data_IF_503500667737
#
_entry.id   IF_503500667737
#
_cell.length_a   1.000
_cell.length_b   1.000
_cell.length_c   1.000
_cell.angle_alpha   90.00
_cell.angle_beta   90.00
_cell.angle_gamma   90.00
#
_symmetry.space_group_name_H-M   'P 1'
#
loop_
_entity.id
_entity.type
_entity.pdbx_description
1 polymer ?
#
# COMPACT_ATOMS: atom_id res chain seq x y z
N UNK A 1 1.57 -14.28 -19.28
CA UNK A 1 2.27 -13.26 -18.40
C UNK A 1 2.41 -11.97 -19.30
N UNK A 2 2.21 -10.54 -18.68
CA UNK A 2 2.21 -9.44 -19.29
C UNK A 2 3.75 -8.95 -19.12
N UNK A 3 3.78 -8.37 -20.18
CA UNK A 3 5.13 -7.94 -19.96
C UNK A 3 5.29 -6.55 -18.96
N UNK A 4 6.14 -6.95 -18.32
CA UNK A 4 5.77 -6.51 -16.92
C UNK A 4 7.18 -5.22 -17.07
N UNK A 5 8.04 -5.14 -17.48
CA UNK A 5 9.29 -4.76 -18.47
C UNK A 5 8.47 -3.49 -19.44
N UNK A 6 7.50 -3.49 -20.10
CA UNK A 6 6.57 -2.23 -20.58
C UNK A 6 5.87 -1.80 -19.31
N UNK A 7 5.30 -2.29 -19.15
CA UNK A 7 4.80 -1.68 -17.96
C UNK A 7 5.79 -0.48 -17.15
N UNK A 8 7.15 -1.36 -16.22
CA UNK A 8 7.89 -0.13 -15.84
C UNK A 8 8.17 0.61 -16.34
N UNK A 9 8.67 0.24 -17.63
CA UNK A 9 8.86 2.25 -18.84
C UNK A 9 7.98 2.88 -18.88
N UNK A 10 6.97 2.14 -18.92
CA UNK A 10 5.36 3.55 -18.72
C UNK A 10 4.98 3.98 -17.58
N UNK A 11 4.98 3.38 -16.33
CA UNK A 11 5.63 3.98 -14.97
C UNK A 11 6.60 5.13 -14.88
N UNK A 12 7.67 5.09 -15.76
CA UNK A 12 9.06 6.19 -15.52
C UNK A 12 8.58 6.81 -16.45
N UNK A 13 7.71 6.41 -17.85
CA UNK A 13 7.48 7.68 -18.62
C UNK A 13 6.47 8.66 -17.84
N UNK A 14 5.55 8.17 -17.29
CA UNK A 14 4.43 9.23 -16.87
C UNK A 14 4.99 9.21 -15.41
N UNK A 15 5.54 9.26 -14.78
CA UNK A 15 6.63 10.42 -13.51
C UNK A 15 7.19 11.19 -14.29
N UNK A 16 8.23 10.75 -15.88
CA UNK A 16 9.24 12.01 -16.17
C UNK A 16 7.62 13.24 -16.41
N UNK A 17 6.86 12.36 -17.59
CA UNK A 17 6.01 13.85 -18.16
C UNK A 17 5.18 14.43 -17.24
N UNK A 18 5.06 14.00 -16.00
CA UNK A 18 4.06 14.44 -14.49
C UNK A 18 5.26 15.19 -13.69
N UNK A 19 6.38 14.92 -13.71
CA UNK A 19 7.21 15.59 -12.78
C UNK A 19 7.01 16.32 -11.78
N UNK A 20 6.28 17.41 -12.49
CA UNK A 20 5.93 18.87 -12.18
C UNK A 20 4.67 18.96 -10.70
N UNK A 21 4.36 17.63 -10.90
CA UNK A 21 2.55 16.85 -10.40
C UNK A 21 3.72 16.25 -8.84
N UNK A 22 4.75 15.65 -8.78
CA UNK A 22 5.61 15.24 -7.56
C UNK A 22 6.30 15.98 -7.37
N UNK A 23 7.05 17.42 -7.81
CA UNK A 23 7.86 18.48 -7.27
C UNK A 23 6.68 19.03 -6.54
N UNK A 24 5.64 19.13 -6.91
CA UNK A 24 4.39 19.87 -6.08
C UNK A 24 4.07 18.97 -4.85
N UNK A 25 4.07 17.57 -4.89
CA UNK A 25 3.48 16.85 -3.84
C UNK A 25 4.51 16.36 -2.67
N UNK A 26 5.89 16.98 -3.01
CA UNK A 26 7.12 16.93 -2.66
C UNK A 26 7.54 18.04 -1.46
N UNK A 27 6.81 19.03 -2.04
CA UNK A 27 7.36 20.41 -0.82
C UNK A 27 7.11 20.30 0.68
N UNK A 28 8.28 20.87 1.36
CA UNK A 28 7.77 20.80 2.70
C UNK A 28 6.72 21.30 3.22
N UNK A 29 6.28 22.78 2.64
CA UNK A 29 5.38 24.07 3.19
C UNK A 29 4.19 23.97 2.15
N UNK A 30 3.13 24.12 3.09
CA UNK A 30 1.84 24.49 2.59
C UNK A 30 1.27 25.61 3.31
N UNK A 31 1.94 26.92 3.19
CA UNK A 31 1.49 28.37 4.17
C UNK A 31 0.34 28.13 3.90
N UNK A 32 -0.98 28.43 4.40
CA UNK A 32 -2.15 28.58 4.45
C UNK A 32 -3.08 27.69 4.30
N UNK A 33 -3.97 28.34 3.57
CA UNK A 33 -5.49 27.50 2.91
C UNK A 33 -4.67 26.05 1.90
N UNK A 34 -4.96 25.19 2.05
CA UNK A 34 -4.48 24.11 1.07
C UNK A 34 -5.92 23.87 0.10
N UNK A 35 -5.55 24.26 -0.99
CA UNK A 35 -6.35 24.23 -1.86
C UNK A 35 -6.47 23.38 -2.94
N UNK A 36 -7.75 23.35 -3.59
CA UNK A 36 -8.55 22.47 -4.00
C UNK A 36 -7.03 21.41 -5.20
N UNK A 37 -6.48 22.49 -5.79
CA UNK A 37 -5.82 21.82 -6.85
C UNK A 37 -4.63 20.88 -6.38
N UNK A 38 -4.14 21.54 -5.28
CA UNK A 38 -2.91 20.45 -4.33
C UNK A 38 -3.59 19.74 -3.28
N UNK A 39 -4.99 19.40 -3.30
CA UNK A 39 -5.18 18.06 -3.20
C UNK A 39 -5.37 17.18 -4.58
N UNK A 40 -6.12 17.28 -5.81
CA UNK A 40 -5.95 17.02 -6.48
C UNK A 40 -4.95 16.31 -6.79
N UNK A 41 -3.72 16.95 -6.82
CA UNK A 41 -2.22 16.70 -7.37
C UNK A 41 -1.40 15.78 -6.25
N UNK A 42 -2.06 15.67 -4.53
CA UNK A 42 -1.65 15.17 -3.93
C UNK A 42 -2.25 13.41 -4.02
N UNK A 43 -3.42 13.86 -4.02
CA UNK A 43 -4.25 12.18 -4.67
C UNK A 43 -3.69 11.58 -5.58
N UNK A 44 -3.54 12.60 -6.60
CA UNK A 44 -2.94 11.27 -7.90
C UNK A 44 -1.25 10.95 -7.70
N UNK A 45 -0.62 11.79 -7.15
CA UNK A 45 0.53 10.69 -6.89
C UNK A 45 0.56 10.12 -5.70
N UNK A 46 -0.31 10.16 -4.96
CA UNK A 46 -0.28 8.72 -3.96
C UNK A 46 -0.81 7.59 -4.88
N UNK A 47 -1.69 7.95 -5.72
CA UNK A 47 -2.17 6.86 -6.62
C UNK A 47 -1.57 6.46 -7.28
N UNK A 48 -0.51 7.08 -7.80
CA UNK A 48 0.55 6.55 -8.67
C UNK A 48 1.54 5.80 -7.93
N UNK A 49 1.77 6.29 -6.35
CA UNK A 49 2.71 5.32 -6.07
C UNK A 49 2.24 3.77 -5.58
N UNK A 50 1.01 4.15 -5.36
CA UNK A 50 0.32 2.85 -4.94
C UNK A 50 -0.32 1.63 -6.48
N UNK A 51 -0.49 2.40 -7.53
CA UNK A 51 0.03 1.48 -8.57
C UNK A 51 1.53 0.71 -8.80
N UNK A 52 2.64 1.72 -8.41
CA UNK A 52 4.18 1.19 -8.38
C UNK A 52 3.85 0.07 -7.70
N UNK A 53 3.60 -0.14 -6.52
CA UNK A 53 3.80 -0.95 -5.29
C UNK A 53 3.07 -2.05 -5.55
N UNK A 54 1.67 -1.89 -6.40
CA UNK A 54 1.06 -2.98 -6.65
C UNK A 54 1.66 -3.60 -8.07
N UNK A 55 2.49 -2.88 -9.32
CA UNK A 55 3.04 -3.40 -9.74
C UNK A 55 4.65 -3.93 -9.73
N UNK A 56 5.25 -3.37 -8.41
CA UNK A 56 5.74 -4.27 -7.65
C UNK A 56 5.46 -5.87 -7.22
N UNK A 57 4.53 -5.54 -6.57
CA UNK A 57 4.23 -6.94 -5.85
C UNK A 57 3.91 -7.88 -6.61
N UNK A 58 3.52 -7.40 -7.85
CA UNK A 58 3.17 -8.32 -9.47
C UNK A 58 4.28 -9.21 -9.97
N UNK A 59 5.56 -8.62 -9.03
CA UNK A 59 6.42 -9.34 -9.33
C UNK A 59 7.46 -10.18 -8.42
N UNK A 60 7.80 -11.44 -9.35
CA UNK A 60 8.60 -12.55 -8.34
C UNK A 60 9.50 -11.62 -7.59
N UNK A 61 10.06 -10.79 -7.35
CA UNK A 61 10.93 -9.89 -7.06
C UNK A 61 11.76 -9.90 -5.49
N UNK A 62 12.66 -10.63 -4.69
CA UNK A 62 12.69 -10.94 -3.17
C UNK A 62 12.79 -9.30 -2.62
N UNK A 63 12.21 -9.30 -1.76
CA UNK A 63 12.26 -7.64 -0.77
C UNK A 63 13.50 -7.70 0.14
N UNK A 64 14.21 -6.70 0.02
CA UNK A 64 14.02 -5.68 -0.05
C UNK A 64 14.21 -4.37 -1.00
N UNK A 65 13.56 -3.95 -2.08
CA UNK A 65 14.07 -2.99 -3.01
C UNK A 65 13.52 -1.52 -2.25
N UNK A 66 14.71 -0.76 -2.08
CA UNK A 66 15.21 0.27 -1.53
C UNK A 66 13.90 1.10 -2.03
N UNK A 67 13.67 1.37 -3.58
CA UNK A 67 12.86 2.27 -4.38
C UNK A 67 11.13 2.15 -4.03
N UNK A 68 11.49 0.87 -3.53
CA UNK A 68 9.25 0.34 -2.83
C UNK A 68 9.55 1.06 -1.26
N UNK A 69 10.60 1.24 -0.60
CA UNK A 69 10.24 2.14 0.76
C UNK A 69 10.36 3.52 0.36
N UNK A 70 10.91 3.85 -0.33
CA UNK A 70 10.98 4.97 -0.68
C UNK A 70 9.74 5.62 -1.56
N UNK A 71 8.85 4.93 -2.49
CA UNK A 71 7.59 4.84 -2.84
C UNK A 71 6.72 4.79 -1.59
N UNK A 72 6.76 3.79 -0.36
CA UNK A 72 5.96 3.52 0.80
C UNK A 72 6.02 5.06 1.36
N UNK A 73 7.41 5.99 1.92
CA UNK A 73 7.31 6.57 2.17
C UNK A 73 6.89 8.18 1.95
N UNK A 74 7.20 8.11 -0.02
CA UNK A 74 6.71 9.54 0.00
C UNK A 74 4.67 9.42 -0.08
N UNK A 75 4.29 8.26 -0.19
CA UNK A 75 3.08 7.88 -0.11
C UNK A 75 2.21 8.67 1.31
N UNK A 76 3.03 7.50 2.35
CA UNK A 76 2.86 8.09 3.60
C UNK A 76 2.48 9.34 3.80
N UNK A 77 4.04 10.04 3.40
CA UNK A 77 3.81 11.87 4.18
C UNK A 77 2.96 12.43 3.02
N UNK A 78 2.64 12.42 1.85
CA UNK A 78 1.83 12.96 1.16
C UNK A 78 0.42 12.50 1.75
N UNK A 79 -0.32 11.20 2.14
CA UNK A 79 -1.34 10.79 2.93
C UNK A 79 -1.80 11.29 3.85
N UNK A 80 -0.44 11.58 5.00
CA UNK A 80 -0.86 12.38 6.07
C UNK A 80 -1.11 13.72 5.97
N UNK A 81 -0.55 14.78 4.82
CA UNK A 81 -1.21 16.20 4.43
C UNK A 81 -3.09 15.90 4.14
N UNK A 82 -2.94 14.67 2.97
CA UNK A 82 -4.71 14.67 2.56
C UNK A 82 -5.01 14.65 3.66
N UNK A 83 -5.24 14.06 4.68
CA UNK A 83 -5.90 13.65 5.67
C UNK A 83 -6.45 15.00 6.59
N UNK A 84 -5.51 16.22 6.47
CA UNK A 84 -5.88 17.65 7.68
C UNK A 84 -7.08 18.11 6.87
N UNK A 85 -6.90 17.17 5.66
CA UNK A 85 -8.18 18.40 4.95
C UNK A 85 -9.84 17.16 5.75
N UNK A 86 -9.72 16.43 6.69
CA UNK A 86 -10.72 15.79 7.43
C UNK A 86 -11.73 14.93 6.35
N UNK A 87 -11.10 15.20 5.23
CA UNK A 87 -12.14 13.63 4.64
C UNK A 87 -11.17 12.81 4.44
N UNK A 88 -12.67 11.75 4.37
CA UNK A 88 -12.03 10.36 4.30
C UNK A 88 -12.62 9.86 3.56
N UNK A 89 -12.06 9.01 2.51
CA UNK A 89 -12.62 8.54 1.19
C UNK A 89 -12.40 7.09 0.93
N UNK A 90 -13.38 6.72 0.91
CA UNK A 90 -13.39 5.43 0.48
C UNK A 90 -12.77 4.25 -0.62
N UNK A 91 -12.64 5.52 -1.83
CA UNK A 91 -11.52 5.35 -2.74
C UNK A 91 -10.56 4.75 -2.67
N UNK A 92 -9.80 5.46 -1.78
CA UNK A 92 -8.42 5.65 -1.07
C UNK A 92 -7.93 4.70 -0.03
N UNK A 93 -8.62 3.93 0.35
CA UNK A 93 -8.83 2.59 0.78
C UNK A 93 -8.06 1.43 0.16
N UNK A 94 -7.92 1.80 -1.18
CA UNK A 94 -7.55 0.49 -1.96
C UNK A 94 -5.73 0.61 -1.83
N UNK A 95 -5.48 2.32 -2.33
CA UNK A 95 -3.74 2.93 -2.12
C UNK A 95 -3.62 2.71 -0.53
N UNK A 96 -4.32 2.95 0.02
CA UNK A 96 -3.76 2.15 1.66
C UNK A 96 -3.62 1.31 1.81
N UNK A 97 -4.10 0.02 1.46
CA UNK A 97 -4.03 -1.18 1.78
C UNK A 97 -2.84 -1.78 0.85
N UNK A 98 -2.68 -1.05 -0.27
CA UNK A 98 -1.01 -1.42 -0.87
C UNK A 98 -0.11 -0.85 -0.50
N UNK A 99 -0.34 -0.12 0.36
CA UNK A 99 0.81 0.90 0.76
C UNK A 99 1.15 -0.06 2.38
N UNK A 100 0.32 -0.09 2.38
CA UNK A 100 0.06 -1.13 4.17
C UNK A 100 0.74 -2.35 4.03
N UNK A 101 0.43 -3.20 2.86
CA UNK A 101 1.39 -4.26 2.78
C UNK A 101 2.73 -4.58 3.00
N UNK A 102 3.22 -3.15 2.00
CA UNK A 102 4.41 -2.89 1.96
C UNK A 102 5.30 -2.51 3.30
N UNK A 103 4.13 -1.67 3.95
CA UNK A 103 4.80 -0.61 4.91
C UNK A 103 5.16 -2.06 6.42
N UNK A 104 6.28 -1.92 7.12
CA UNK A 104 7.23 -2.68 7.93
C UNK A 104 7.02 -1.98 9.50
N UNK A 105 6.77 -0.89 9.91
CA UNK A 105 6.90 -0.34 11.39
C UNK A 105 5.65 -0.46 11.75
N UNK A 106 5.08 -0.55 12.95
CA UNK A 106 3.67 -0.52 13.98
C UNK A 106 3.24 1.11 13.77
N UNK A 107 4.03 1.84 14.00
CA UNK A 107 3.56 2.85 13.78
C UNK A 107 2.56 3.67 12.91
N UNK A 108 3.39 3.20 11.50
CA UNK A 108 2.18 3.48 10.33
C UNK A 108 1.50 3.13 10.00
N UNK A 109 1.73 1.21 10.23
CA UNK A 109 0.34 0.03 10.10
C UNK A 109 -0.81 0.97 10.71
N UNK A 110 -0.68 0.66 12.53
CA UNK A 110 -1.66 1.28 12.89
C UNK A 110 -2.60 2.40 12.32
N UNK A 111 -1.19 3.77 12.16
CA UNK A 111 -2.21 4.60 11.27
C UNK A 111 -2.96 4.29 9.87
N UNK A 112 -2.69 3.77 9.14
CA UNK A 112 -3.25 3.25 7.91
C UNK A 112 -4.77 1.96 8.51
N UNK A 113 -4.37 1.23 9.08
CA UNK A 113 -5.52 0.69 9.73
C UNK A 113 -6.72 1.63 10.22
N UNK A 114 -6.13 2.91 11.30
CA UNK A 114 -7.18 3.80 11.75
C UNK A 114 -7.86 4.72 10.81
N UNK A 115 -7.27 4.83 9.33
CA UNK A 115 -7.67 5.96 8.14
C UNK A 115 -8.74 4.94 7.41
N UNK A 116 -8.17 3.97 6.90
CA UNK A 116 -9.51 2.87 5.93
C UNK A 116 -10.66 2.79 6.67
N UNK A 117 -11.56 3.17 5.94
CA UNK A 117 -13.13 3.05 5.96
C UNK A 117 -13.63 1.84 5.88
N UNK A 118 -13.42 0.86 4.81
CA UNK A 118 -13.30 -0.66 4.56
C UNK A 118 -12.75 -1.62 5.47
N UNK A 119 -14.04 -1.63 6.02
CA UNK A 119 -14.19 -2.91 6.77
C UNK A 119 -12.88 -4.56 6.24
N UNK A 120 -13.90 -4.92 5.13
CA UNK A 120 -13.18 -5.88 4.03
C UNK A 120 -11.32 -5.68 3.89
N UNK A 121 -10.97 -4.58 3.56
CA UNK A 121 -9.30 -4.32 3.48
C UNK A 121 -8.85 -4.05 5.02
N UNK A 122 -9.49 -3.66 5.46
CA UNK A 122 -8.89 -3.85 6.83
C UNK A 122 -8.54 -4.90 7.23
N UNK A 123 -9.35 -5.77 7.52
CA UNK A 123 -9.61 -7.21 7.80
C UNK A 123 -8.09 -7.82 6.87
N UNK A 124 -8.46 -7.43 5.57
CA UNK A 124 -7.63 -8.15 4.59
C UNK A 124 -6.04 -7.71 4.88
N UNK A 125 -5.77 -6.37 5.40
CA UNK A 125 -4.63 -5.66 5.50
C UNK A 125 -3.88 -6.79 6.85
N UNK A 126 -4.89 -6.78 8.08
CA UNK A 126 -4.18 -7.41 9.51
C UNK A 126 -4.22 -8.98 8.90
N UNK A 127 -4.90 -9.57 8.18
CA UNK A 127 -4.67 -11.17 7.68
C UNK A 127 -3.38 -11.31 6.65
N UNK A 128 -2.72 -10.34 5.82
CA UNK A 128 -1.86 -9.93 5.47
C UNK A 128 -0.24 -10.02 6.35
N UNK A 129 -0.63 -8.96 7.52
CA UNK A 129 0.47 -8.68 8.73
C UNK A 129 0.80 -9.97 9.11
N UNK A 130 -0.01 -10.71 9.61
CA UNK A 130 -0.42 -11.65 10.42
C UNK A 130 0.12 -13.09 9.65
N UNK A 131 -0.34 -13.14 8.47
CA UNK A 131 0.71 -14.08 7.55
C UNK A 131 1.98 -13.66 7.26
N UNK A 132 2.31 -12.30 7.46
CA UNK A 132 3.65 -12.41 6.53
C UNK A 132 4.52 -12.76 8.01
N UNK A 133 3.68 -12.29 9.13
CA UNK A 133 4.87 -12.31 10.11
C UNK A 133 4.77 -13.74 10.72
N UNK A 134 3.82 -14.61 10.58
CA UNK A 134 3.85 -16.05 10.76
C UNK A 134 4.88 -16.87 10.13
N UNK A 135 5.41 -16.65 8.25
CA UNK A 135 5.52 -16.89 7.67
C UNK A 135 7.47 -16.56 7.57
N UNK A 136 7.18 -15.78 8.13
CA UNK A 136 8.64 -14.44 8.17
C UNK A 136 9.49 -13.94 6.88
N UNK A 137 8.28 -13.93 6.02
CA UNK A 137 8.20 -13.84 4.66
C UNK A 137 6.96 -13.36 3.94
N UNK A 138 7.49 -12.32 2.93
CA UNK A 138 6.05 -11.98 2.07
C UNK A 138 5.19 -12.99 1.68
N UNK A 139 4.09 -12.64 1.35
CA UNK A 139 3.10 -13.79 0.62
C UNK A 139 3.11 -13.45 -0.48
N UNK A 140 2.86 -14.84 -1.27
CA UNK A 140 2.62 -15.07 -2.48
C UNK A 140 1.21 -14.33 -2.98
N UNK A 141 0.84 -14.25 -4.15
CA UNK A 141 0.03 -13.21 -4.96
C UNK A 141 -1.17 -14.39 -5.00
N UNK A 142 -1.24 -15.52 -4.92
CA UNK A 142 -2.54 -16.22 -5.00
C UNK A 142 -2.82 -16.46 -3.39
N UNK A 143 -2.10 -15.90 -2.30
CA UNK A 143 -2.40 -15.86 -1.17
C UNK A 143 -3.24 -14.41 -0.80
N UNK A 144 -2.65 -13.41 -1.43
CA UNK A 144 -3.18 -12.61 -1.36
C UNK A 144 -4.58 -12.60 -2.03
N UNK A 145 -4.75 -12.99 -2.97
CA UNK A 145 -6.39 -12.83 -3.85
C UNK A 145 -6.95 -13.76 -2.70
N UNK A 146 -6.49 -15.01 -2.02
CA UNK A 146 -7.44 -15.64 -1.49
C UNK A 146 -7.86 -14.91 -0.12
N UNK A 147 -6.84 -14.24 0.60
CA UNK A 147 -7.40 -13.04 1.80
C UNK A 147 -8.17 -12.28 1.46
N UNK A 148 -8.28 -11.79 -0.27
CA UNK A 148 -8.85 -10.27 -0.43
C UNK A 148 -10.17 -10.84 -0.66
N UNK A 149 -10.50 -12.13 -1.40
CA UNK A 149 -11.88 -12.65 -1.63
C UNK A 149 -12.22 -13.16 -0.30
N UNK A 150 -12.25 -13.46 1.11
CA UNK A 150 -12.60 -13.35 2.38
C UNK A 150 -12.61 -14.91 2.11
N UNK A 151 -12.10 -15.57 1.09
CA UNK A 151 -11.80 -17.17 1.37
C UNK A 151 -11.15 -17.82 2.33
N UNK A 152 -10.08 -16.58 2.66
CA UNK A 152 -8.84 -17.87 4.17
C UNK A 152 -9.63 -17.79 5.70
N UNK A 153 -10.17 -18.99 5.70
CA UNK A 153 -9.66 -19.18 7.34
C UNK A 153 -8.10 -19.94 7.54
N UNK A 154 -6.75 -18.77 8.31
CA UNK A 154 -6.32 -19.32 8.46
C UNK A 154 -6.28 -20.27 8.98
N UNK A 155 -6.41 -21.81 8.88
CA UNK A 155 -6.37 -23.24 9.43
C UNK A 155 -5.37 -22.71 10.62
N UNK A 156 -5.70 -23.39 11.74
CA UNK A 156 -4.88 -22.92 13.03
C UNK A 156 -4.03 -24.59 13.14
N UNK A 157 -3.20 -24.62 12.30
CA UNK A 157 -2.29 -25.84 12.15
C UNK A 157 -1.23 -26.01 13.23
N UNK A 158 -1.39 -25.46 14.74
CA UNK A 158 -1.04 -25.40 15.50
C UNK A 158 -1.64 -26.64 16.84
N UNK A 159 -2.79 -27.09 16.52
CA UNK A 159 -3.64 -27.64 17.51
C UNK A 159 -3.75 -29.60 16.87
N UNK A 160 -3.00 -30.12 16.01
CA UNK A 160 -2.96 -31.47 16.10
C UNK A 160 -1.76 -32.13 15.82
N UNK A 161 -1.10 -32.08 16.96
CA UNK A 161 0.00 -32.86 17.68
C UNK A 161 -0.05 -32.93 18.80
N UNK A 162 -1.13 -33.73 19.51
CA UNK A 162 -1.22 -34.33 21.34
C UNK A 162 -2.50 -34.77 21.48
N UNK A 163 -3.08 -35.86 20.55
CA UNK A 163 -3.94 -37.20 20.88
C UNK A 163 -3.50 -38.27 20.31
N UNK A 164 -2.08 -39.14 20.79
CA UNK A 164 -2.20 -40.12 20.73
C UNK A 164 -0.54 -40.25 21.18
N UNK A 165 -0.46 -40.59 23.03
CA UNK A 165 0.48 -40.79 23.22
C UNK A 165 -0.95 -41.73 24.72
#
# INVERSE_FOLDING_TARGET
>A
MGNHQSIQGEIGTLEIKYSSFFRIAHRDTIDGKYPRIHFQIDAAVCEFYAIRLYHFRCQEVPSPDVRIQDSVSSFLQIAHRLQRMKARYSWFDRSLFLVGIETRDAIHRDWIQGRMIRADLIRALSRVWEGEKMYGRRLSKEYMQVILRGEGVLYDSAIEVSVWQ
#
